data_IF_079327497922
#
_entry.id   IF_079327497922
#
_cell.length_a   1.000
_cell.length_b   1.000
_cell.length_c   1.000
_cell.angle_alpha   90.00
_cell.angle_beta   90.00
_cell.angle_gamma   90.00
#
_symmetry.space_group_name_H-M   'P 1'
#
loop_
_entity.id
_entity.type
_entity.pdbx_description
1 polymer ?
#
# COMPACT_ATOMS: atom_id res chain seq x y z
N UNK A 1 56.98 11.87 -6.16
CA UNK A 1 55.77 12.89 -6.81
C UNK A 1 54.62 12.60 -7.24
N UNK A 2 53.24 12.28 -6.42
CA UNK A 2 52.08 11.73 -7.93
C UNK A 2 50.83 12.79 -6.86
N UNK A 3 50.46 13.59 -7.32
CA UNK A 3 49.14 14.36 -7.04
C UNK A 3 47.92 13.47 -6.29
N UNK A 4 47.45 13.77 -5.28
CA UNK A 4 46.01 13.35 -4.95
C UNK A 4 45.12 14.43 -5.10
N UNK A 5 44.06 13.94 -6.68
CA UNK A 5 42.74 15.09 -6.62
C UNK A 5 41.83 14.22 -5.95
N UNK A 6 41.06 15.20 -4.95
CA UNK A 6 40.34 15.23 -4.41
C UNK A 6 38.93 15.33 -5.29
N UNK A 7 38.15 14.30 -5.32
CA UNK A 7 36.43 14.47 -5.91
C UNK A 7 35.88 15.02 -4.77
N UNK A 8 35.58 16.58 -5.08
CA UNK A 8 34.39 17.36 -4.59
C UNK A 8 32.80 16.74 -5.05
N UNK A 9 32.21 16.74 -3.69
CA UNK A 9 31.10 16.25 -3.70
C UNK A 9 30.10 17.62 -3.81
N UNK A 10 29.10 17.53 -4.77
CA UNK A 10 28.52 18.94 -4.37
C UNK A 10 27.24 18.69 -3.27
N UNK A 11 27.20 19.97 -2.26
CA UNK A 11 26.77 19.98 -1.43
C UNK A 11 24.70 19.40 -2.05
N UNK A 12 24.45 18.72 -1.29
CA UNK A 12 22.76 17.90 -1.77
C UNK A 12 22.04 19.25 -1.46
N UNK A 13 21.70 20.35 -2.76
CA UNK A 13 20.22 20.65 -2.74
C UNK A 13 19.29 19.91 -2.00
N UNK A 14 18.27 20.52 -1.37
CA UNK A 14 17.14 20.28 -0.62
C UNK A 14 16.70 19.91 -2.31
N UNK A 15 16.68 18.65 -2.68
CA UNK A 15 15.55 18.10 -3.99
C UNK A 15 14.28 18.37 -3.54
N UNK A 16 13.33 19.18 -4.54
CA UNK A 16 12.34 19.80 -4.20
C UNK A 16 11.43 18.71 -4.47
N UNK A 17 10.43 18.13 -3.47
CA UNK A 17 9.95 16.96 -3.19
C UNK A 17 8.87 17.11 -4.74
N UNK A 18 8.58 16.00 -5.79
CA UNK A 18 8.03 15.87 -6.65
C UNK A 18 6.38 16.10 -6.43
N UNK A 19 5.35 17.00 -6.78
CA UNK A 19 4.31 17.34 -6.09
C UNK A 19 3.43 16.41 -6.04
N UNK A 20 3.73 15.07 -7.09
CA UNK A 20 3.66 13.73 -7.56
C UNK A 20 3.57 12.92 -6.59
N UNK A 21 4.33 12.85 -5.71
CA UNK A 21 4.48 11.59 -5.00
C UNK A 21 3.60 11.97 -3.61
N UNK A 22 3.49 13.42 -2.99
CA UNK A 22 2.69 13.61 -2.02
C UNK A 22 0.91 13.31 -2.23
N UNK A 23 0.84 13.72 -3.46
CA UNK A 23 -0.51 13.05 -4.08
C UNK A 23 -0.85 11.27 -4.35
N UNK A 24 0.22 10.64 -4.59
CA UNK A 24 0.09 9.66 -4.71
C UNK A 24 0.16 8.54 -3.35
N UNK A 25 1.29 9.14 -2.39
CA UNK A 25 1.05 8.61 -1.02
C UNK A 25 -0.51 9.10 -0.44
N UNK A 26 -1.20 10.34 -0.50
CA UNK A 26 -2.98 10.71 -0.25
C UNK A 26 -3.43 9.30 -0.80
N UNK A 27 -2.77 9.06 -2.61
CA UNK A 27 -3.89 8.06 -3.01
C UNK A 27 -3.78 6.84 -2.04
N UNK A 28 -2.30 5.99 -1.84
CA UNK A 28 -2.38 5.13 -1.34
C UNK A 28 -3.09 5.24 0.12
N UNK A 29 -2.86 5.97 0.63
CA UNK A 29 -3.99 6.03 1.89
C UNK A 29 -5.17 6.10 2.00
N UNK A 30 -6.01 6.34 0.42
CA UNK A 30 -7.44 6.04 0.72
C UNK A 30 -7.50 4.52 0.03
N UNK A 31 -6.91 4.09 -0.66
CA UNK A 31 -6.75 2.56 -1.36
C UNK A 31 -6.93 1.78 -0.08
N UNK A 32 -5.84 1.96 1.07
CA UNK A 32 -5.67 0.97 2.42
C UNK A 32 -6.91 1.58 3.53
N UNK A 33 -7.20 2.52 3.15
CA UNK A 33 -8.36 2.91 4.12
C UNK A 33 -9.51 2.02 3.81
N UNK A 34 -9.98 2.33 2.53
CA UNK A 34 -11.07 1.01 1.42
C UNK A 34 -10.92 -0.21 1.52
N UNK A 35 -9.56 -0.82 1.65
CA UNK A 35 -9.33 -2.00 1.82
C UNK A 35 -9.54 -2.61 3.14
N UNK A 36 -8.96 -1.74 4.37
CA UNK A 36 -9.32 -1.87 6.08
C UNK A 36 -11.13 -2.23 6.09
N UNK A 37 -12.11 -1.41 4.94
CA UNK A 37 -13.44 -1.65 5.12
C UNK A 37 -13.71 -2.66 4.21
N UNK A 38 -13.50 -2.96 3.08
CA UNK A 38 -13.85 -3.78 2.85
C UNK A 38 -13.04 -4.75 3.13
N UNK A 39 -12.33 -5.63 3.96
CA UNK A 39 -11.73 -6.99 4.34
C UNK A 39 -12.57 -7.03 5.55
N UNK A 40 -13.26 -5.90 6.46
CA UNK A 40 -13.70 -6.37 7.30
C UNK A 40 -15.53 -6.70 7.14
N UNK A 41 -15.69 -6.25 5.64
CA UNK A 41 -17.16 -6.75 5.17
C UNK A 41 -16.85 -8.25 4.62
N UNK A 42 -15.73 -8.63 4.14
CA UNK A 42 -15.33 -10.12 3.13
C UNK A 42 -15.06 -11.31 4.63
N UNK A 43 -14.19 -10.59 5.76
CA UNK A 43 -14.72 -11.33 6.79
C UNK A 43 -16.12 -11.53 7.67
N UNK A 44 -16.49 -10.95 7.21
CA UNK A 44 -18.36 -11.47 7.70
C UNK A 44 -18.86 -12.07 7.18
N UNK A 45 -18.64 -12.01 5.37
CA UNK A 45 -19.52 -12.87 4.80
C UNK A 45 -18.13 -14.07 4.54
N UNK A 46 -17.34 -14.97 5.18
CA UNK A 46 -16.65 -15.69 4.60
C UNK A 46 -17.50 -17.09 5.20
N UNK A 47 -17.01 -17.88 4.65
CA UNK A 47 -18.04 -19.57 5.00
C UNK A 47 -17.38 -20.37 6.37
N UNK A 48 -15.93 -20.06 6.40
CA UNK A 48 -15.37 -20.61 7.49
C UNK A 48 -14.62 -19.66 8.10
N UNK A 49 -14.32 -20.40 9.12
CA UNK A 49 -13.28 -19.99 10.33
C UNK A 49 -11.46 -19.98 9.83
N UNK A 50 -11.14 -20.30 9.01
CA UNK A 50 -9.60 -20.46 8.50
C UNK A 50 -9.87 -18.72 7.29
N UNK A 51 -10.79 -19.24 6.39
CA UNK A 51 -10.81 -18.11 5.46
C UNK A 51 -11.14 -16.26 6.17
N UNK A 52 -11.69 -16.54 7.24
CA UNK A 52 -12.13 -15.41 8.35
C UNK A 52 -10.99 -15.06 8.89
N UNK A 53 -10.19 -16.17 9.45
CA UNK A 53 -9.05 -15.82 10.08
C UNK A 53 -7.98 -15.11 9.25
N UNK A 54 -7.95 -15.63 8.12
CA UNK A 54 -7.17 -14.64 7.08
C UNK A 54 -6.70 -13.58 6.84
N UNK A 55 -8.51 -13.48 6.17
CA UNK A 55 -8.98 -11.93 5.48
C UNK A 55 -8.19 -10.90 7.05
N UNK A 56 -8.82 -11.57 8.39
CA UNK A 56 -8.47 -10.28 9.28
C UNK A 56 -7.22 -10.27 9.66
N UNK A 57 -6.36 -11.53 9.05
CA UNK A 57 -4.55 -11.05 9.61
C UNK A 57 -4.24 -10.30 8.19
N UNK A 58 -4.71 -10.38 7.11
CA UNK A 58 -4.75 -9.23 5.65
C UNK A 58 -4.59 -7.84 6.15
N UNK A 59 -6.60 -7.69 6.33
CA UNK A 59 -6.66 -6.56 7.54
C UNK A 59 -5.86 -5.76 8.09
N UNK A 60 -5.60 -6.43 9.14
CA UNK A 60 -4.40 -5.95 9.97
C UNK A 60 -2.91 -5.47 9.21
N UNK A 61 -2.64 -6.02 8.63
CA UNK A 61 -1.27 -5.61 7.86
C UNK A 61 -2.15 -4.26 7.08
N UNK A 62 -3.06 -3.95 5.98
CA UNK A 62 -3.41 -3.01 5.49
C UNK A 62 -3.95 -1.90 6.41
N UNK A 63 -4.11 -1.85 7.94
CA UNK A 63 -4.09 -1.24 9.12
C UNK A 63 -3.30 -0.63 9.22
N UNK A 64 -1.58 -1.54 9.38
CA UNK A 64 -0.44 -1.42 9.18
C UNK A 64 0.21 0.01 8.38
N UNK A 65 -0.31 -0.56 6.82
CA UNK A 65 0.18 0.09 5.75
C UNK A 65 -0.56 1.62 5.85
N UNK A 66 -2.22 1.76 6.11
CA UNK A 66 -2.94 3.34 6.05
C UNK A 66 -2.03 3.83 6.98
N UNK A 67 -1.85 3.15 8.39
CA UNK A 67 -1.10 4.05 9.70
C UNK A 67 0.54 4.66 9.58
N UNK A 68 1.27 3.77 8.62
CA UNK A 68 2.41 4.06 7.85
C UNK A 68 2.73 5.07 7.03
N UNK A 69 2.10 4.99 6.39
CA UNK A 69 1.63 6.59 4.48
C UNK A 69 1.01 7.58 5.74
N UNK A 70 0.15 7.40 6.26
CA UNK A 70 -0.36 8.49 7.04
C UNK A 70 0.60 9.50 7.89
N UNK A 71 1.53 8.76 8.32
CA UNK A 71 2.44 9.27 9.37
C UNK A 71 3.84 9.64 8.73
N UNK A 72 3.54 8.96 7.03
CA UNK A 72 4.65 9.43 6.07
C UNK A 72 3.85 10.97 5.30
N UNK A 73 2.89 10.56 4.99
CA UNK A 73 2.10 12.01 4.53
C UNK A 73 2.35 13.18 5.96
N UNK A 74 2.16 12.76 6.65
CA UNK A 74 2.14 14.08 7.96
C UNK A 74 3.21 14.35 8.10
N UNK A 75 4.83 14.31 7.82
CA UNK A 75 6.06 14.10 7.85
C UNK A 75 6.66 14.73 6.73
N UNK A 76 5.61 15.14 5.61
CA UNK A 76 5.90 15.49 4.20
C UNK A 76 5.31 17.02 4.26
N UNK A 77 4.31 16.84 5.10
CA UNK A 77 2.73 18.00 4.31
C UNK A 77 2.75 18.74 5.84
N UNK A 78 3.13 18.38 7.06
CA UNK A 78 2.76 19.27 8.03
C UNK A 78 1.39 18.98 8.72
N UNK A 79 0.64 17.88 7.90
CA UNK A 79 -1.08 18.18 7.69
C UNK A 79 -1.46 16.22 8.39
N UNK A 80 -2.31 15.99 9.43
CA UNK A 80 -2.92 14.87 9.10
C UNK A 80 -3.41 14.19 7.92
N UNK A 81 -3.18 13.10 7.58
CA UNK A 81 -4.59 13.10 6.03
C UNK A 81 -5.92 12.70 6.21
N UNK A 82 -6.77 13.04 5.67
CA UNK A 82 -8.11 13.01 5.76
C UNK A 82 -8.54 11.54 4.81
N UNK A 83 -8.03 10.52 5.13
CA UNK A 83 -8.94 9.53 3.77
C UNK A 83 -10.40 9.70 3.50
N UNK A 84 -10.49 9.44 2.28
CA UNK A 84 -11.71 9.28 1.79
C UNK A 84 -11.92 7.43 1.44
N UNK A 85 -13.38 7.32 1.53
CA UNK A 85 -13.36 6.17 0.60
C UNK A 85 -13.47 6.16 -0.72
N UNK A 86 -13.13 5.55 -1.33
CA UNK A 86 -12.96 5.83 -2.64
C UNK A 86 -13.20 4.55 -3.65
N UNK A 87 -13.60 3.55 -2.78
CA UNK A 87 -13.56 2.30 -3.62
C UNK A 87 -14.85 1.35 -3.23
N UNK A 88 -15.87 1.13 -3.82
CA UNK A 88 -16.82 0.12 -3.03
C UNK A 88 -16.57 -1.16 -2.93
N UNK A 89 -17.01 -1.84 -2.03
CA UNK A 89 -16.58 -3.35 -1.65
C UNK A 89 -17.46 -3.97 -2.27
N UNK A 90 -17.93 -4.87 -3.19
CA UNK A 90 -19.32 -6.27 -3.60
C UNK A 90 -19.84 -6.30 -2.63
N UNK A 91 -21.01 -6.54 -2.31
CA UNK A 91 -21.88 -7.18 -2.02
C UNK A 91 -22.05 -8.86 -1.92
N UNK A 92 -21.81 -9.30 -2.74
CA UNK A 92 -21.69 -10.44 -2.97
C UNK A 92 -19.74 -11.31 -2.76
N UNK A 93 -19.83 -12.27 -2.12
CA UNK A 93 -18.78 -12.88 -1.53
C UNK A 93 -17.30 -13.24 -2.98
N UNK A 94 -17.82 -13.85 -3.70
CA UNK A 94 -17.47 -14.04 -5.33
C UNK A 94 -16.88 -12.90 -5.75
N UNK A 95 -17.28 -11.88 -5.87
CA UNK A 95 -17.58 -10.88 -6.80
C UNK A 95 -16.32 -9.81 -5.81
N UNK A 96 -16.67 -9.91 -4.17
CA UNK A 96 -15.64 -9.12 -3.37
C UNK A 96 -14.27 -9.52 -3.40
N UNK A 97 -14.17 -11.06 -3.44
CA UNK A 97 -12.99 -12.03 -3.59
C UNK A 97 -12.44 -11.37 -4.97
N UNK A 98 -12.90 -11.49 -6.06
CA UNK A 98 -12.44 -11.17 -7.44
C UNK A 98 -11.99 -9.80 -7.18
N UNK A 99 -12.77 -8.62 -6.57
CA UNK A 99 -12.42 -7.36 -6.83
C UNK A 99 -11.18 -7.32 -6.02
N UNK A 100 -10.65 -7.79 -4.67
CA UNK A 100 -9.74 -7.93 -4.14
C UNK A 100 -8.17 -8.38 -4.79
N UNK A 101 -8.94 -9.39 -5.51
CA UNK A 101 -7.51 -10.19 -5.78
C UNK A 101 -7.08 -8.78 -6.73
N UNK A 102 -8.00 -8.15 -7.69
CA UNK A 102 -7.46 -7.56 -8.84
C UNK A 102 -7.18 -6.01 -8.19
N UNK A 103 -7.55 -5.72 -6.70
CA UNK A 103 -7.07 -3.97 -6.03
C UNK A 103 -5.61 -4.67 -5.61
N UNK A 104 -5.45 -5.38 -4.87
CA UNK A 104 -4.50 -5.94 -4.65
C UNK A 104 -3.07 -6.31 -5.84
N UNK A 105 -3.38 -6.44 -6.69
CA UNK A 105 -2.53 -6.99 -8.25
C UNK A 105 -2.69 -5.33 -8.87
N UNK A 106 -3.41 -4.30 -8.48
CA UNK A 106 -2.86 -2.98 -9.28
C UNK A 106 -2.46 -2.52 -8.36
N UNK A 107 -2.57 -2.64 -6.62
CA UNK A 107 -1.44 -2.07 -5.87
C UNK A 107 -0.34 -2.64 -5.61
N UNK A 108 0.37 -3.50 -6.36
CA UNK A 108 1.67 -3.90 -5.71
C UNK A 108 2.48 -2.90 -7.51
N UNK A 109 1.74 -3.03 -8.13
CA UNK A 109 2.37 -1.95 -9.14
C UNK A 109 2.62 -0.28 -8.91
N UNK A 110 1.61 0.19 -7.96
CA UNK A 110 1.40 1.45 -7.78
C UNK A 110 2.13 1.80 -6.58
N UNK A 111 2.23 0.52 -5.78
CA UNK A 111 3.65 1.06 -4.63
C UNK A 111 4.85 0.84 -5.42
N UNK A 112 5.24 0.22 -6.44
CA UNK A 112 6.69 0.11 -6.92
C UNK A 112 7.07 1.03 -7.51
N UNK A 113 5.72 1.82 -7.77
CA UNK A 113 5.81 3.16 -9.34
C UNK A 113 6.34 4.40 -7.69
N UNK A 114 5.84 4.42 -6.52
CA UNK A 114 6.13 5.36 -5.65
C UNK A 114 7.10 4.90 -5.00
N UNK A 115 7.94 3.87 -4.41
CA UNK A 115 8.74 3.50 -4.32
C UNK A 115 10.14 3.73 -5.18
N UNK A 116 9.99 3.90 -6.07
CA UNK A 116 10.60 4.33 -7.66
C UNK A 116 10.87 5.73 -7.42
N UNK A 117 9.87 6.38 -7.39
CA UNK A 117 9.57 8.05 -7.58
C UNK A 117 10.65 8.77 -6.45
N UNK A 118 10.37 8.26 -5.24
CA UNK A 118 11.17 8.86 -4.32
C UNK A 118 12.83 8.76 -4.14
N UNK A 119 13.73 9.61 -3.40
CA UNK A 119 15.28 9.83 -3.56
C UNK A 119 15.04 9.58 -1.81
N UNK A 120 13.88 9.09 -1.08
CA UNK A 120 13.84 8.95 0.40
C UNK A 120 13.87 7.55 0.52
N UNK A 121 15.28 7.06 1.10
CA UNK A 121 15.44 5.81 1.54
C UNK A 121 14.55 5.07 2.28
N UNK A 122 13.88 5.47 3.42
CA UNK A 122 13.07 4.81 4.28
C UNK A 122 11.29 4.89 3.62
N UNK A 123 10.86 5.82 2.51
CA UNK A 123 9.96 5.77 1.97
C UNK A 123 9.84 4.93 0.97
N UNK A 124 11.08 4.69 0.11
CA UNK A 124 11.44 3.81 -0.89
C UNK A 124 11.63 2.00 -0.19
N UNK A 125 12.31 1.70 0.99
CA UNK A 125 11.69 0.86 1.62
C UNK A 125 10.42 0.07 2.02
N UNK A 126 9.43 1.62 2.75
CA UNK A 126 8.47 0.89 2.98
C UNK A 126 7.60 0.54 2.34
N UNK A 127 7.27 1.44 0.80
CA UNK A 127 6.47 0.98 0.13
C UNK A 127 7.08 -0.06 -0.67
N UNK A 128 8.37 -0.14 -0.96
CA UNK A 128 8.65 -2.22 -1.65
C UNK A 128 8.24 -3.43 -0.16
N UNK A 129 8.12 -2.60 0.58
CA UNK A 129 7.67 -3.86 1.76
C UNK A 129 6.14 -3.96 1.24
N UNK A 130 5.45 -2.80 1.29
CA UNK A 130 4.14 -3.04 1.06
C UNK A 130 3.41 -3.94 -0.18
N UNK A 131 4.36 -3.35 -1.44
CA UNK A 131 4.18 -4.17 -2.46
C UNK A 131 4.45 -5.43 -2.64
N UNK A 132 4.75 -6.42 -1.65
CA UNK A 132 5.51 -7.68 -1.59
C UNK A 132 4.68 -7.94 -0.02
N UNK A 133 3.89 -7.38 0.69
CA UNK A 133 3.07 -7.95 1.41
C UNK A 133 1.83 -7.75 0.81
N UNK A 134 1.13 -6.85 -0.57
CA UNK A 134 0.02 -6.74 -1.40
C UNK A 134 0.01 -7.95 -2.60
N UNK A 135 1.20 -8.33 -2.57
CA UNK A 135 1.92 -9.72 -3.66
C UNK A 135 1.24 -10.85 -3.22
N UNK A 136 1.50 -11.21 -1.63
CA UNK A 136 1.05 -12.12 -1.07
C UNK A 136 -0.55 -11.91 -0.46
N UNK A 137 -0.76 -11.21 -0.43
CA UNK A 137 -2.72 -10.70 -0.03
C UNK A 137 -3.43 -11.24 -1.57
N UNK A 138 -2.84 -10.68 -2.33
CA UNK A 138 -3.53 -11.08 -3.96
C UNK A 138 -3.57 -12.46 -4.10
N UNK A 139 -2.40 -12.90 -3.32
CA UNK A 139 -2.23 -14.68 -3.69
C UNK A 139 -3.40 -15.00 -2.63
N UNK A 140 -3.73 -15.05 -1.29
CA UNK A 140 -4.14 -15.74 -0.43
C UNK A 140 -5.64 -14.91 -1.39
N UNK A 141 -6.54 -13.91 -1.92
CA UNK A 141 -7.38 -13.62 -2.48
C UNK A 141 -7.91 -14.25 -3.80
N UNK A 142 -6.78 -15.09 -4.04
CA UNK A 142 -7.00 -15.95 -5.26
C UNK A 142 -7.22 -16.80 -5.10
N UNK A 143 -6.36 -17.71 -3.73
CA UNK A 143 -6.86 -19.04 -3.30
C UNK A 143 -8.29 -19.07 -3.22
N UNK A 144 -8.60 -18.26 -2.20
CA UNK A 144 -10.23 -18.03 -1.32
C UNK A 144 -11.45 -17.78 -2.77
N UNK A 145 -11.01 -17.16 -3.89
CA UNK A 145 -11.70 -17.53 -4.85
C UNK A 145 -11.72 -18.22 -5.55
N UNK A 146 -10.72 -19.12 -6.16
CA UNK A 146 -10.61 -20.47 -6.66
C UNK A 146 -11.71 -21.92 -5.73
N UNK A 147 -11.45 -22.00 -4.34
CA UNK A 147 -11.76 -22.37 -3.73
C UNK A 147 -13.36 -22.57 -3.16
N UNK A 148 -14.28 -21.63 -3.26
CA UNK A 148 -15.07 -20.86 -3.37
C UNK A 148 -16.12 -20.87 -4.33
N UNK A 149 -15.66 -21.09 -5.29
CA UNK A 149 -16.63 -21.93 -6.80
C UNK A 149 -17.55 -23.13 -6.50
#
# INVERSE_FOLDING_TARGET
>A
MRRVNGFYYPYYTRAQQDPSLIENISKAINGEYSAVACYEKLAKMSPDEETRKRILEIREDEMKHYNTFSQIYQSLTGKPATPELSEECPEDYQEALSASLKDEQETVDFYLDIADSTQNPYIRRVFKRAAADEQNHAVWFLYFYTVSK
#
